data_IF_312329681136
#
_entry.id   IF_312329681136
#
_cell.length_a   1.000
_cell.length_b   1.000
_cell.length_c   1.000
_cell.angle_alpha   90.00
_cell.angle_beta   90.00
_cell.angle_gamma   90.00
#
_symmetry.space_group_name_H-M   'P 1'
#
loop_
_entity.id
_entity.type
_entity.pdbx_description
1 polymer ?
#
# COMPACT_ATOMS: atom_id res chain seq x y z
N UNK A 1 8.41 28.37 -30.41
CA UNK A 1 9.68 26.50 -30.39
C UNK A 1 9.11 25.75 -29.31
N UNK A 2 8.33 25.03 -29.91
CA UNK A 2 7.69 23.21 -29.18
C UNK A 2 8.93 23.27 -27.96
N UNK A 3 9.86 23.50 -27.92
CA UNK A 3 10.76 23.13 -26.24
C UNK A 3 10.28 24.77 -25.31
N UNK A 4 10.03 25.69 -25.64
CA UNK A 4 9.71 26.64 -25.04
C UNK A 4 8.40 26.36 -23.80
N UNK A 5 7.54 25.92 -24.58
CA UNK A 5 5.80 25.55 -24.16
C UNK A 5 5.86 24.41 -23.26
N UNK A 6 6.62 23.60 -23.59
CA UNK A 6 6.64 22.36 -22.01
C UNK A 6 6.98 22.92 -20.89
N UNK A 7 7.61 24.03 -20.55
CA UNK A 7 8.12 25.06 -19.28
C UNK A 7 7.00 25.67 -19.05
N UNK A 8 6.13 25.99 -19.53
CA UNK A 8 5.26 26.90 -19.55
C UNK A 8 3.73 26.08 -19.21
N UNK A 9 3.31 25.18 -18.76
CA UNK A 9 2.66 24.52 -18.70
C UNK A 9 1.70 24.38 -17.08
N UNK A 10 1.15 24.63 -17.20
CA UNK A 10 0.32 25.03 -15.51
C UNK A 10 -0.13 23.95 -15.00
N UNK A 11 0.02 23.13 -13.93
CA UNK A 11 -0.79 22.25 -13.05
C UNK A 11 -1.27 22.64 -11.96
N UNK A 12 -2.18 22.17 -11.71
CA UNK A 12 -3.02 22.00 -10.09
C UNK A 12 -2.75 21.11 -8.97
N UNK A 13 -1.43 21.26 -8.45
CA UNK A 13 -0.66 20.14 -7.94
C UNK A 13 -1.64 19.61 -6.37
N UNK A 14 -1.50 18.42 -6.26
CA UNK A 14 -2.23 17.96 -4.52
C UNK A 14 -1.11 16.88 -4.14
N UNK A 15 -1.08 17.09 -3.13
CA UNK A 15 -0.26 15.89 -2.47
C UNK A 15 -0.53 14.93 -1.29
N UNK A 16 -0.48 14.09 -1.34
CA UNK A 16 -0.88 13.16 -0.41
C UNK A 16 0.16 11.77 -0.03
N UNK A 17 0.09 11.30 1.12
CA UNK A 17 0.64 10.43 1.75
C UNK A 17 1.59 10.59 3.08
N UNK A 18 1.94 10.08 3.92
CA UNK A 18 2.17 10.38 5.51
C UNK A 18 3.30 10.97 5.27
N UNK A 19 4.37 11.15 4.68
CA UNK A 19 5.73 12.19 4.45
C UNK A 19 5.05 12.93 3.85
N UNK A 20 4.05 13.29 2.76
CA UNK A 20 3.56 14.57 1.92
C UNK A 20 3.33 15.78 2.60
N UNK A 21 3.13 15.57 3.90
CA UNK A 21 2.46 17.22 4.33
C UNK A 21 3.83 17.80 4.96
N UNK A 22 5.14 17.70 5.14
CA UNK A 22 6.24 18.39 5.19
C UNK A 22 6.60 18.56 3.67
N UNK A 23 6.40 17.97 2.53
CA UNK A 23 6.72 18.48 1.26
C UNK A 23 5.90 19.19 0.74
N UNK A 24 4.49 18.89 1.29
CA UNK A 24 3.43 20.17 0.57
C UNK A 24 3.39 21.34 0.79
N UNK A 25 4.02 22.16 2.40
CA UNK A 25 4.15 22.86 3.06
C UNK A 25 5.84 23.75 2.32
N UNK A 26 6.48 22.82 1.93
CA UNK A 26 8.16 23.82 1.00
C UNK A 26 7.43 23.82 -0.09
N UNK A 27 6.70 22.98 -1.11
CA UNK A 27 5.83 23.41 -2.19
C UNK A 27 5.41 24.63 -2.52
N UNK A 28 4.15 24.60 -0.73
CA UNK A 28 2.57 25.48 -1.00
C UNK A 28 2.11 25.29 -1.92
N UNK A 29 1.57 24.45 -1.60
CA UNK A 29 0.87 23.18 -2.23
C UNK A 29 -0.49 22.43 -1.54
N UNK A 30 -1.44 22.00 -1.79
CA UNK A 30 -2.53 21.54 -1.08
C UNK A 30 -2.10 20.25 -0.61
N UNK A 31 -2.73 19.53 0.61
CA UNK A 31 -2.27 18.71 0.97
C UNK A 31 -3.63 17.87 1.27
N UNK A 32 -4.01 16.33 0.33
CA UNK A 32 -5.38 15.72 0.86
C UNK A 32 -4.66 14.40 1.59
N UNK A 33 -5.35 13.80 2.93
CA UNK A 33 -5.11 12.43 3.65
C UNK A 33 -5.23 11.72 3.24
N UNK A 34 -4.76 10.81 3.00
CA UNK A 34 -4.93 9.59 1.90
C UNK A 34 -6.17 8.42 2.02
N UNK A 35 -6.34 8.88 3.36
CA UNK A 35 -8.06 8.30 3.21
C UNK A 35 -9.29 8.81 2.75
N UNK A 36 -9.12 10.64 2.41
CA UNK A 36 -10.14 11.19 1.95
C UNK A 36 -9.82 10.77 0.37
N UNK A 37 -8.70 11.09 0.06
CA UNK A 37 -8.18 10.68 -1.56
C UNK A 37 -8.65 9.17 -2.07
N UNK A 38 -8.10 8.25 -1.24
CA UNK A 38 -8.60 6.78 -1.52
C UNK A 38 -10.59 6.90 -1.74
N UNK A 39 -10.58 7.37 -0.61
CA UNK A 39 -12.17 7.41 -0.23
C UNK A 39 -13.00 8.21 -1.65
N UNK A 40 -12.19 9.18 -2.39
CA UNK A 40 -12.96 10.03 -3.49
C UNK A 40 -12.51 9.15 -4.55
N UNK A 41 -10.98 8.58 -4.75
CA UNK A 41 -11.62 7.80 -6.24
C UNK A 41 -12.02 6.61 -6.10
N UNK A 42 -12.30 5.69 -5.16
CA UNK A 42 -13.14 4.88 -4.80
C UNK A 42 -14.65 5.20 -5.13
N UNK A 43 -15.19 6.14 -4.53
CA UNK A 43 -16.71 6.73 -5.14
C UNK A 43 -16.86 7.08 -6.70
N UNK A 44 -15.97 7.20 -7.25
CA UNK A 44 -15.79 7.40 -8.27
C UNK A 44 -15.35 6.48 -9.55
N UNK A 45 -14.79 5.51 -9.13
CA UNK A 45 -14.32 4.41 -10.19
C UNK A 45 -15.03 2.65 -9.17
N UNK A 46 -15.36 3.12 -8.26
CA UNK A 46 -15.95 1.76 -7.60
C UNK A 46 -16.60 2.07 -6.43
N UNK A 47 -17.94 2.74 -6.97
CA UNK A 47 -18.86 3.24 -6.25
C UNK A 47 -19.61 2.72 -5.26
N UNK A 48 -19.88 0.97 -5.74
CA UNK A 48 -20.05 -0.11 -4.88
C UNK A 48 -19.00 -0.50 -3.99
N UNK A 49 -18.28 0.19 -3.80
CA UNK A 49 -16.86 -0.92 -2.80
C UNK A 49 -17.77 -0.61 -1.34
N UNK A 50 -17.76 -1.98 -0.97
CA UNK A 50 -18.14 -1.84 0.48
C UNK A 50 -17.07 -1.79 1.75
N UNK A 51 -15.79 -2.44 1.46
CA UNK A 51 -14.98 -2.69 2.32
C UNK A 51 -13.31 -1.81 1.42
N UNK A 52 -12.96 -1.09 1.60
CA UNK A 52 -11.20 -1.50 0.70
C UNK A 52 -9.98 -1.74 2.13
N UNK A 53 -9.46 -2.68 1.36
CA UNK A 53 -7.80 -3.23 1.81
C UNK A 53 -6.98 -2.67 1.29
N UNK A 54 -5.80 -1.84 1.72
CA UNK A 54 -4.75 -1.20 1.12
C UNK A 54 -3.75 -1.70 1.94
N UNK A 55 -2.50 -2.28 1.09
CA UNK A 55 -1.34 -2.29 1.83
C UNK A 55 -0.47 -1.20 1.38
N UNK A 56 0.13 -0.77 1.90
CA UNK A 56 1.20 -0.09 1.71
C UNK A 56 2.67 -0.53 1.51
N UNK A 57 4.12 0.04 1.69
CA UNK A 57 5.41 -0.07 1.94
C UNK A 57 5.21 -0.29 3.51
N UNK A 58 4.98 0.68 4.26
CA UNK A 58 5.04 0.82 5.93
C UNK A 58 3.39 0.37 6.45
N UNK A 59 2.38 0.93 6.08
CA UNK A 59 1.40 0.82 6.23
C UNK A 59 0.42 0.41 5.64
N UNK A 60 -0.55 -0.45 5.99
CA UNK A 60 -1.77 -1.49 6.06
C UNK A 60 -3.04 -0.77 6.68
N UNK A 61 -4.39 -0.90 5.57
CA UNK A 61 -5.54 0.06 5.95
C UNK A 61 -6.85 -0.75 5.66
N UNK A 62 -7.69 -0.98 6.77
CA UNK A 62 -9.25 -1.33 6.17
C UNK A 62 -9.71 -0.19 5.93
N UNK A 63 -10.74 0.32 4.73
CA UNK A 63 -11.37 1.59 5.09
C UNK A 63 -12.81 0.55 5.09
N UNK A 64 -13.98 1.22 5.91
CA UNK A 64 -15.53 0.39 5.62
C UNK A 64 -16.42 1.93 5.29
N UNK A 65 -16.86 1.66 4.30
CA UNK A 65 -18.28 2.69 3.61
C UNK A 65 -19.42 2.28 3.74
N UNK A 66 -19.47 1.46 4.48
CA UNK A 66 -21.43 1.06 5.01
C UNK A 66 -21.21 1.71 6.48
N UNK A 67 -22.72 2.75 6.23
CA UNK A 67 -23.09 3.51 7.40
C UNK A 67 -21.57 4.90 7.70
N UNK A 68 -21.27 5.11 6.69
CA UNK A 68 -20.55 6.49 6.74
C UNK A 68 -18.71 5.73 6.67
N UNK A 69 -17.47 6.69 6.93
CA UNK A 69 -16.33 5.86 6.86
C UNK A 69 -16.10 5.35 7.92
N UNK A 70 -15.10 4.54 8.43
CA UNK A 70 -14.23 3.90 9.49
C UNK A 70 -13.23 3.50 9.22
N UNK A 71 -11.65 4.12 9.08
CA UNK A 71 -10.79 3.75 8.76
C UNK A 71 -10.42 3.18 10.05
N UNK A 72 -9.42 1.52 9.90
CA UNK A 72 -8.91 1.47 10.63
C UNK A 72 -7.05 1.18 10.12
N UNK A 73 -5.81 1.62 10.54
CA UNK A 73 -4.65 1.60 10.81
C UNK A 73 -3.92 0.90 10.86
N UNK A 74 -3.08 -0.36 10.50
CA UNK A 74 -1.82 -0.86 12.03
C UNK A 74 -1.46 0.89 12.75
N UNK A 75 -0.87 -0.23 13.65
CA UNK A 75 0.23 1.48 14.32
C UNK A 75 1.60 1.08 14.06
N UNK A 76 2.53 1.51 14.55
CA UNK A 76 4.37 2.01 14.39
C UNK A 76 4.34 0.44 14.15
N UNK A 77 4.00 -0.56 14.24
CA UNK A 77 4.28 -2.07 13.75
C UNK A 77 4.41 -2.29 12.02
N UNK A 78 5.25 -2.37 11.36
CA UNK A 78 5.16 -2.79 10.43
C UNK A 78 5.27 -4.00 9.34
N UNK A 79 4.24 -5.05 10.65
CA UNK A 79 3.99 -6.15 10.58
C UNK A 79 2.98 -6.39 9.33
N UNK A 80 2.73 -7.14 8.39
CA UNK A 80 1.58 -7.39 7.77
C UNK A 80 1.48 -6.22 6.40
N UNK A 81 2.97 -5.21 6.27
CA UNK A 81 3.14 -4.22 5.18
C UNK A 81 3.70 -5.13 3.98
N UNK A 82 4.35 -4.16 3.18
CA UNK A 82 5.01 -4.19 2.11
C UNK A 82 6.74 -4.70 2.54
N UNK A 83 6.74 -3.90 3.86
CA UNK A 83 8.27 -3.85 4.44
C UNK A 83 8.64 -5.29 5.13
N UNK A 84 7.47 -5.88 5.41
CA UNK A 84 7.70 -6.91 6.21
C UNK A 84 8.04 -8.16 5.01
N UNK A 85 6.96 -8.11 3.86
CA UNK A 85 7.47 -8.80 2.87
C UNK A 85 8.68 -8.74 2.56
N UNK A 86 9.28 -7.41 2.01
CA UNK A 86 10.32 -7.46 1.71
C UNK A 86 11.58 -8.21 2.56
N UNK A 87 11.20 -7.96 3.57
CA UNK A 87 12.44 -8.59 5.12
C UNK A 87 12.36 -10.31 4.95
N UNK A 88 10.94 -11.03 4.66
CA UNK A 88 11.10 -12.33 5.05
C UNK A 88 11.83 -12.78 3.28
N UNK A 89 11.56 -12.15 2.24
CA UNK A 89 12.01 -12.18 0.88
C UNK A 89 13.47 -12.63 0.54
N UNK A 90 13.90 -11.43 1.66
CA UNK A 90 15.61 -11.48 1.86
C UNK A 90 16.08 -12.10 2.94
N UNK A 91 15.59 -13.68 3.65
CA UNK A 91 15.49 -14.48 4.22
C UNK A 91 14.92 -15.62 3.57
N UNK A 92 14.60 -15.60 2.70
CA UNK A 92 14.61 -16.39 1.67
C UNK A 92 15.29 -16.14 0.67
N UNK A 93 16.23 -15.27 0.21
CA UNK A 93 17.10 -14.92 -0.95
C UNK A 93 16.37 -14.80 -1.81
N UNK A 94 15.84 -14.22 -1.80
CA UNK A 94 14.74 -13.78 -2.81
C UNK A 94 14.04 -12.06 -3.10
N UNK A 95 12.87 -11.34 -3.53
CA UNK A 95 12.32 -10.60 -3.78
C UNK A 95 11.32 -10.53 -3.46
N UNK A 96 10.17 -9.81 -3.15
CA UNK A 96 8.91 -9.65 -3.41
C UNK A 96 8.24 -10.41 -4.73
N UNK A 97 8.80 -10.38 -5.69
CA UNK A 97 7.68 -11.02 -6.61
C UNK A 97 8.20 -12.08 -7.19
N UNK A 98 9.75 -12.52 -6.56
CA UNK A 98 10.05 -14.21 -6.43
C UNK A 98 8.80 -14.68 -5.34
N UNK A 99 8.68 -14.34 -4.40
CA UNK A 99 7.90 -14.52 -3.41
C UNK A 99 6.75 -15.44 -4.09
N UNK A 100 5.99 -14.38 -4.93
CA UNK A 100 4.98 -14.17 -5.90
C UNK A 100 4.82 -15.79 -6.57
N UNK A 101 6.05 -15.94 -7.30
CA UNK A 101 6.22 -16.75 -7.97
C UNK A 101 6.26 -17.94 -7.40
N UNK A 102 6.98 -18.45 -6.52
CA UNK A 102 7.31 -19.40 -5.32
C UNK A 102 5.62 -19.89 -5.13
N UNK A 103 4.95 -18.81 -4.12
CA UNK A 103 3.95 -19.27 -3.63
C UNK A 103 2.90 -19.92 -4.64
N UNK A 104 2.73 -19.87 -6.07
CA UNK A 104 1.93 -20.38 -7.20
C UNK A 104 2.09 -21.54 -7.26
N UNK A 105 2.77 -22.45 -6.67
CA UNK A 105 2.97 -24.08 -6.26
C UNK A 105 3.48 -24.81 -5.18
N UNK A 106 2.48 -23.48 -3.99
CA UNK A 106 2.59 -24.15 -2.92
C UNK A 106 1.84 -25.52 -2.54
N UNK A 107 2.27 -26.41 -1.41
CA UNK A 107 1.35 -27.87 -1.08
C UNK A 107 1.03 -27.58 0.10
N UNK A 108 1.56 -26.80 0.87
CA UNK A 108 1.35 -26.95 2.55
C UNK A 108 1.22 -25.11 2.90
N UNK A 109 1.07 -24.68 3.81
CA UNK A 109 1.23 -23.27 4.44
C UNK A 109 1.32 -23.78 5.99
N UNK A 110 2.10 -23.37 6.44
CA UNK A 110 2.54 -23.35 8.06
C UNK A 110 2.40 -22.15 8.77
N UNK A 111 2.16 -22.48 9.99
CA UNK A 111 1.86 -20.91 11.26
C UNK A 111 2.77 -20.31 11.23
N UNK A 112 3.02 -18.74 10.83
CA UNK A 112 4.06 -18.19 11.08
C UNK A 112 3.27 -16.76 12.20
N UNK A 113 3.84 -16.69 12.97
CA UNK A 113 3.87 -15.09 13.47
C UNK A 113 3.79 -13.66 12.36
N UNK A 114 2.90 -13.29 12.08
CA UNK A 114 3.26 -11.86 11.56
C UNK A 114 3.37 -10.22 12.29
N UNK A 115 3.06 -10.77 13.46
CA UNK A 115 3.09 -9.40 14.43
C UNK A 115 4.36 -8.38 14.30
N UNK A 116 5.82 -9.02 14.13
CA UNK A 116 7.06 -8.52 14.66
C UNK A 116 7.56 -9.47 13.20
N UNK A 117 8.92 -8.97 12.38
CA UNK A 117 9.62 -9.55 11.53
C UNK A 117 10.61 -10.54 12.45
N UNK A 118 10.76 -10.41 13.01
CA UNK A 118 11.94 -10.78 14.31
C UNK A 118 11.37 -12.52 14.81
N UNK A 119 9.51 -12.40 15.31
CA UNK A 119 8.73 -13.96 15.74
C UNK A 119 8.84 -14.54 14.18
N UNK A 120 8.42 -13.46 13.08
CA UNK A 120 8.47 -14.49 11.68
C UNK A 120 9.57 -15.07 11.39
N UNK A 121 10.92 -14.55 11.58
CA UNK A 121 12.24 -14.93 11.41
C UNK A 121 12.64 -16.52 12.13
N UNK A 122 12.62 -16.18 13.77
CA UNK A 122 12.33 -16.79 14.48
C UNK A 122 11.30 -18.45 14.19
N UNK A 123 10.21 -18.29 13.35
CA UNK A 123 9.18 -19.13 13.36
C UNK A 123 9.53 -19.94 11.72
N UNK A 124 10.28 -19.43 10.69
CA UNK A 124 10.44 -19.49 9.37
C UNK A 124 11.93 -20.37 9.44
N UNK A 125 13.14 -19.80 10.20
CA UNK A 125 14.28 -20.29 10.11
C UNK A 125 14.15 -22.46 10.71
N UNK A 126 13.49 -22.46 11.81
CA UNK A 126 13.38 -23.73 11.73
C UNK A 126 12.58 -24.90 10.73
N UNK A 127 11.76 -24.17 9.99
CA UNK A 127 10.85 -24.35 8.93
C UNK A 127 11.91 -24.92 7.51
N UNK A 128 13.02 -23.21 7.30
CA UNK A 128 14.25 -23.98 6.51
C UNK A 128 14.92 -25.25 6.78
N UNK A 129 15.34 -25.27 8.05
CA UNK A 129 16.16 -26.61 8.46
C UNK A 129 15.57 -27.89 8.66
N UNK A 130 14.13 -27.73 8.74
CA UNK A 130 13.62 -29.48 8.10
C UNK A 130 13.38 -29.47 6.70
N UNK A 131 13.95 -28.63 5.93
CA UNK A 131 13.86 -28.89 4.11
C UNK A 131 11.99 -28.54 4.18
N UNK A 132 11.36 -27.56 4.47
CA UNK A 132 10.39 -26.90 4.29
C UNK A 132 10.74 -26.18 2.53
N UNK A 133 9.58 -26.00 1.56
CA UNK A 133 9.94 -25.60 0.55
C UNK A 133 9.98 -24.10 0.44
N UNK A 134 10.82 -23.26 -0.67
CA UNK A 134 10.56 -21.80 -0.86
C UNK A 134 8.82 -21.10 -0.90
N UNK A 135 8.18 -22.71 -1.82
CA UNK A 135 6.97 -22.63 -2.36
C UNK A 135 6.06 -21.66 -0.96
N UNK A 136 5.77 -23.41 -0.28
CA UNK A 136 5.31 -23.43 0.93
C UNK A 136 5.24 -22.23 2.01
N UNK A 137 7.15 -21.90 2.11
CA UNK A 137 7.31 -20.91 2.81
C UNK A 137 6.52 -19.23 2.44
N UNK A 138 6.61 -19.13 0.79
CA UNK A 138 6.18 -17.99 0.39
C UNK A 138 4.36 -18.22 0.55
N UNK A 139 4.05 -19.17 0.57
CA UNK A 139 2.43 -19.04 0.57
C UNK A 139 2.26 -18.96 2.05
N UNK A 140 3.06 -19.42 3.05
CA UNK A 140 2.59 -19.19 4.81
C UNK A 140 3.26 -17.81 4.71
N UNK A 141 4.32 -17.22 4.27
CA UNK A 141 4.27 -15.34 4.73
C UNK A 141 3.32 -14.66 4.03
N UNK A 142 2.59 -15.29 3.13
CA UNK A 142 1.57 -14.16 2.39
C UNK A 142 0.44 -14.50 3.32
N UNK A 143 0.21 -15.53 3.86
CA UNK A 143 -1.36 -16.18 4.69
C UNK A 143 -0.87 -15.44 6.15
N UNK A 144 0.55 -15.47 6.63
CA UNK A 144 0.35 -14.53 8.08
C UNK A 144 0.32 -12.96 7.57
N UNK A 145 0.71 -12.32 6.64
CA UNK A 145 0.31 -10.87 6.38
C UNK A 145 -1.00 -10.89 6.13
N UNK A 146 -1.68 -11.69 5.24
CA UNK A 146 -3.25 -11.67 5.27
C UNK A 146 -3.99 -11.88 6.91
N UNK A 147 -3.52 -12.84 7.75
CA UNK A 147 -4.04 -12.73 9.13
C UNK A 147 -3.80 -12.17 10.13
N UNK A 148 -2.48 -11.50 10.07
CA UNK A 148 -2.19 -9.77 10.53
C UNK A 148 -3.38 -8.14 10.17
N UNK A 149 -3.34 -8.68 9.01
CA UNK A 149 -4.67 -7.37 8.60
C UNK A 149 -5.48 -7.78 8.90
N UNK A 150 -6.13 -8.44 8.82
CA UNK A 150 -7.34 -9.09 9.24
C UNK A 150 -8.25 -9.51 10.76
N UNK A 151 -7.04 -9.81 11.70
CA UNK A 151 -7.52 -9.88 13.12
C UNK A 151 -6.62 -8.82 13.97
N UNK A 152 -5.70 -8.37 13.10
CA UNK A 152 -4.99 -6.50 13.92
C UNK A 152 -5.91 -5.28 13.49
N UNK A 153 -6.60 -5.40 12.05
CA UNK A 153 -7.46 -4.13 11.78
C UNK A 153 -8.72 -4.26 11.95
N UNK A 154 -8.99 -5.38 11.56
CA UNK A 154 -10.91 -5.63 11.41
C UNK A 154 -11.10 -5.51 13.17
N UNK A 155 -10.37 -5.99 14.07
CA UNK A 155 -10.37 -6.25 15.40
C UNK A 155 -12.07 -6.75 15.49
N UNK A 156 -12.71 -7.94 14.70
CA UNK A 156 -14.10 -8.39 15.21
C UNK A 156 -15.12 -7.70 14.01
N UNK A 157 -14.60 -6.76 13.05
CA UNK A 157 -15.42 -6.43 12.49
C UNK A 157 -15.42 -6.91 11.02
N UNK A 158 -16.62 -7.55 10.59
CA UNK A 158 -16.83 -8.06 9.22
C UNK A 158 -16.39 -8.01 8.13
N UNK A 159 -15.65 -8.10 6.95
CA UNK A 159 -15.28 -7.88 5.97
C UNK A 159 -15.94 -8.55 5.33
N UNK A 160 -17.10 -7.91 4.08
CA UNK A 160 -18.23 -8.34 3.59
C UNK A 160 -18.22 -7.38 2.54
N UNK A 161 -18.85 -7.72 1.92
CA UNK A 161 -19.66 -7.39 0.33
C UNK A 161 -18.84 -7.24 -0.43
N UNK A 162 -18.39 -5.99 -1.37
CA UNK A 162 -17.58 -5.55 -2.11
C UNK A 162 -16.20 -5.07 -1.41
N UNK A 163 -14.80 -5.63 -1.97
CA UNK A 163 -13.38 -5.52 -1.36
C UNK A 163 -12.83 -4.90 -2.08
N UNK A 164 -12.73 -4.05 -2.00
CA UNK A 164 -11.61 -3.46 -2.97
C UNK A 164 -9.88 -3.71 -2.94
N UNK A 165 -9.07 -4.06 -3.88
CA UNK A 165 -7.32 -4.31 -3.00
C UNK A 165 -6.82 -3.23 -3.63
N UNK A 166 -5.96 -2.51 -2.58
CA UNK A 166 -5.29 -1.33 -3.25
C UNK A 166 -4.48 -1.41 -2.68
N UNK A 167 -3.50 -0.06 -3.10
CA UNK A 167 -1.79 -0.41 -2.94
C UNK A 167 -0.38 -1.44 -3.67
N UNK A 168 0.47 -1.06 -3.55
CA UNK A 168 1.28 -1.46 -4.19
C UNK A 168 1.44 -3.28 -4.07
N UNK A 169 1.52 -3.71 -2.50
CA UNK A 169 1.57 -5.70 -2.82
C UNK A 169 0.51 -6.04 -3.10
N UNK A 170 -0.88 -5.41 -3.23
CA UNK A 170 -1.99 -6.11 -3.51
C UNK A 170 -2.26 -5.55 -5.19
N UNK A 171 -1.36 -4.83 -5.74
CA UNK A 171 -1.56 -4.70 -7.07
C UNK A 171 -0.41 -5.67 -7.98
N UNK A 172 0.95 -6.37 -7.15
CA UNK A 172 1.73 -6.92 -7.38
C UNK A 172 1.69 -8.32 -7.29
N UNK A 173 1.19 -8.23 -5.93
CA UNK A 173 2.03 -9.70 -5.68
C UNK A 173 0.20 -10.37 -5.55
N UNK A 174 0.05 -11.40 -6.72
CA UNK A 174 -1.12 -11.97 -7.04
C UNK A 174 -1.79 -12.79 -6.15
N UNK A 175 -0.60 -13.52 -5.61
CA UNK A 175 -0.41 -14.72 -4.92
C UNK A 175 -0.88 -13.98 -3.33
N UNK A 176 -0.42 -13.07 -2.48
CA UNK A 176 -1.06 -12.75 -1.55
C UNK A 176 -2.14 -11.95 -1.79
N UNK A 177 -2.99 -11.22 -2.75
CA UNK A 177 -4.28 -10.85 -3.38
C UNK A 177 -5.30 -11.94 -3.15
N UNK A 178 -4.80 -13.43 -3.73
CA UNK A 178 -5.48 -14.46 -3.76
C UNK A 178 -5.37 -15.43 -2.64
N UNK A 179 -4.71 -15.13 -1.07
CA UNK A 179 -4.85 -15.27 0.08
C UNK A 179 -6.15 -14.91 0.88
N UNK A 180 -6.21 -13.44 0.68
CA UNK A 180 -6.78 -12.54 1.19
C UNK A 180 -8.47 -13.07 0.52
N UNK A 181 -8.75 -13.15 -0.70
CA UNK A 181 -9.96 -13.91 -1.01
C UNK A 181 -10.04 -15.39 -0.91
N UNK A 182 -9.16 -16.40 -0.31
CA UNK A 182 -9.91 -17.45 -0.12
C UNK A 182 -9.75 -17.09 1.53
N UNK A 183 -9.25 -16.38 2.67
CA UNK A 183 -9.17 -16.35 3.25
C UNK A 183 -10.85 -15.69 4.52
N UNK A 184 -11.33 -14.48 3.23
CA UNK A 184 -12.43 -13.97 3.50
C UNK A 184 -13.78 -14.40 2.30
N UNK A 185 -13.17 -15.39 2.01
CA UNK A 185 -14.03 -16.50 1.06
C UNK A 185 -14.74 -15.56 0.19
N UNK A 186 -14.30 -15.09 -0.64
CA UNK A 186 -15.11 -14.07 -1.10
C UNK A 186 -15.48 -14.32 -2.96
N UNK A 187 -16.17 -14.26 -3.33
CA UNK A 187 -16.88 -14.30 -4.61
C UNK A 187 -16.65 -13.43 -5.68
N UNK A 188 -16.37 -14.11 -6.84
CA UNK A 188 -16.06 -13.35 -7.98
C UNK A 188 -16.21 -11.93 -8.33
N UNK A 189 -17.57 -11.69 -7.84
CA UNK A 189 -18.65 -10.62 -7.96
C UNK A 189 -18.50 -9.92 -6.85
N UNK A 190 -17.34 -9.76 -5.66
CA UNK A 190 -17.27 -9.23 -4.35
C UNK A 190 -15.67 -8.68 -4.62
N UNK A 191 -15.05 -8.82 -5.29
CA UNK A 191 -13.89 -8.93 -5.76
C UNK A 191 -13.40 -7.39 -6.66
N UNK A 192 -13.01 -6.31 -6.14
CA UNK A 192 -12.72 -5.37 -6.61
C UNK A 192 -11.18 -4.84 -7.00
N UNK A 193 -10.44 -5.34 -7.80
CA UNK A 193 -9.12 -4.85 -8.44
C UNK A 193 -8.88 -4.00 -9.35
N UNK A 194 -9.04 -2.61 -9.13
CA UNK A 194 -9.02 -1.98 -10.18
C UNK A 194 -7.37 -1.69 -10.87
N UNK A 195 -7.32 -1.43 -12.12
CA UNK A 195 -6.36 -1.21 -12.87
C UNK A 195 -5.80 0.06 -12.08
N UNK A 196 -4.60 -0.27 -11.99
CA UNK A 196 -3.31 1.43 -10.90
C UNK A 196 -3.88 0.90 -9.93
N UNK A 197 -4.86 0.23 -8.94
CA UNK A 197 -4.95 0.00 -7.70
C UNK A 197 -3.97 0.64 -6.92
N UNK A 198 -2.45 0.69 -7.15
CA UNK A 198 -1.62 0.88 -6.50
C UNK A 198 -1.12 2.54 -6.71
N UNK A 199 -2.09 3.24 -7.20
CA UNK A 199 -2.17 4.70 -7.91
C UNK A 199 -3.24 5.50 -7.18
N UNK A 200 -4.13 4.62 -6.44
CA UNK A 200 -6.01 5.19 -5.70
C UNK A 200 -5.70 6.43 -5.36
N UNK A 201 -4.26 6.86 -4.08
CA UNK A 201 -4.32 7.67 -3.32
C UNK A 201 -3.53 8.81 -4.01
N UNK A 202 -2.95 8.50 -4.87
CA UNK A 202 -2.52 10.09 -6.33
C UNK A 202 -3.70 10.36 -7.00
N UNK A 203 -4.55 9.36 -7.79
CA UNK A 203 -6.01 9.55 -8.49
C UNK A 203 -6.72 10.43 -7.72
N UNK A 204 -6.63 9.85 -6.45
CA UNK A 204 -8.01 10.62 -5.49
C UNK A 204 -7.61 12.05 -4.92
N UNK A 205 -6.54 12.17 -4.41
CA UNK A 205 -5.67 13.71 -4.38
C UNK A 205 -5.75 14.44 -5.78
N UNK A 206 -5.14 14.11 -6.57
CA UNK A 206 -5.31 14.59 -8.13
C UNK A 206 -7.40 15.13 -8.49
N UNK A 207 -8.00 14.80 -7.97
CA UNK A 207 -9.26 14.62 -7.83
C UNK A 207 -9.96 15.47 -7.04
N UNK A 208 -9.02 15.51 -5.98
CA UNK A 208 -9.15 17.11 -4.90
C UNK A 208 -8.50 18.29 -5.04
N UNK A 209 -8.30 18.46 -6.51
CA UNK A 209 -7.37 19.38 -6.78
C UNK A 209 -8.27 20.71 -6.29
N UNK A 210 -7.30 22.10 -5.76
CA UNK A 210 -7.99 23.59 -5.96
C UNK A 210 -8.01 24.20 -7.45
N UNK A 211 -8.92 24.65 -7.82
CA UNK A 211 -8.86 25.77 -9.06
C UNK A 211 -7.84 26.69 -8.95
N UNK A 212 -7.80 27.38 -7.40
CA UNK A 212 -7.57 28.29 -7.11
C UNK A 212 -5.94 28.50 -6.45
N UNK A 213 -5.76 27.04 -7.17
CA UNK A 213 -3.64 26.74 -6.61
C UNK A 213 -3.28 26.31 -7.93
N UNK A 214 -3.06 27.24 -8.57
CA UNK A 214 -2.00 26.73 -10.16
C UNK A 214 -0.83 27.24 -10.12
N UNK A 215 -0.18 26.15 -10.68
CA UNK A 215 1.66 26.43 -10.46
C UNK A 215 2.22 26.30 -11.55
N UNK A 216 2.82 26.92 -12.00
CA UNK A 216 3.84 26.88 -13.20
C UNK A 216 4.83 25.21 -13.09
N UNK A 217 5.37 24.42 -13.86
CA UNK A 217 5.55 22.93 -13.40
C UNK A 217 7.50 23.46 -13.02
N UNK A 218 7.64 24.89 -13.60
CA UNK A 218 9.04 24.97 -13.72
C UNK A 218 9.15 25.80 -11.97
N UNK A 219 8.44 26.27 -11.43
CA UNK A 219 8.48 26.78 -9.85
C UNK A 219 8.31 25.60 -9.18
N UNK A 220 7.56 24.59 -9.49
CA UNK A 220 7.20 23.00 -8.30
C UNK A 220 9.11 22.37 -8.35
N UNK A 221 9.37 22.18 -9.66
CA UNK A 221 10.91 22.07 -10.10
C UNK A 221 11.83 22.77 -9.36
N UNK A 222 11.89 24.17 -9.26
CA UNK A 222 12.78 24.67 -8.70
C UNK A 222 12.87 25.00 -6.83
N UNK A 223 11.21 24.61 -6.48
CA UNK A 223 11.20 24.59 -5.06
C UNK A 223 11.71 23.07 -4.58
N UNK A 224 11.26 21.88 -5.71
CA UNK A 224 11.84 20.80 -5.28
C UNK A 224 13.44 20.64 -5.06
N UNK A 225 14.04 21.28 -5.96
CA UNK A 225 15.57 21.02 -5.87
C UNK A 225 15.54 22.26 -4.63
N UNK A 226 15.15 22.85 -3.96
CA UNK A 226 15.67 23.95 -3.18
C UNK A 226 15.50 22.88 -1.71
N UNK A 227 15.07 22.10 -1.86
CA UNK A 227 14.38 21.12 -0.71
C UNK A 227 15.49 20.08 -0.43
N UNK A 228 15.70 19.58 -1.90
CA UNK A 228 17.13 18.27 -1.78
C UNK A 228 18.42 19.05 -1.09
N UNK A 229 18.68 20.30 -1.32
CA UNK A 229 20.20 21.16 -0.57
C UNK A 229 19.42 21.42 0.67
N UNK A 230 18.27 21.35 1.09
CA UNK A 230 18.50 21.43 2.95
C UNK A 230 18.60 20.45 3.70
N UNK A 231 18.03 19.40 2.74
CA UNK A 231 18.20 18.03 3.95
C UNK A 231 19.91 17.73 3.76
N UNK A 232 20.61 17.93 2.22
CA UNK A 232 22.07 17.37 2.36
C UNK A 232 22.77 17.98 3.17
N UNK A 233 22.48 19.56 3.92
CA UNK A 233 23.39 20.36 4.63
C UNK A 233 22.99 19.39 6.00
N UNK A 234 22.16 19.42 6.36
CA UNK A 234 22.03 18.87 8.12
C UNK A 234 22.54 17.48 8.14
N UNK A 235 22.91 16.86 7.38
CA UNK A 235 23.80 15.71 7.62
C UNK A 235 25.13 15.84 7.55
N UNK A 236 25.99 17.20 7.62
CA UNK A 236 27.06 17.59 7.18
C UNK A 236 27.85 18.25 8.70
N UNK A 237 26.74 18.27 9.86
CA UNK A 237 26.60 19.01 11.06
C UNK A 237 26.86 18.23 12.05
#
# INVERSE_FOLDING_TARGET
SAASDVYKRQVYPVITGSGGLTLAKHLEVPFTQEVVAVSTALQDYAPQCDVAIELGGEDAKIIYFTNGIDQRMNGICAGGTGSFIDQMATLLQTDAMGLNEYAKNYKSIYPIAARCGVFAKTDIQPLINEGATKEDLSASIFQAVVNQTISGLACGKPIRGNVAFLGGPLHFLSELRQAFIRTLSLGPDEIIAPDHSHLFAAVGSAMNYSEDVCVPVEDIIARLKAVSYTHLRAHET
#
